data_IF_605811034027
#
_entry.id   IF_605811034027
#
_cell.length_a   1.000
_cell.length_b   1.000
_cell.length_c   1.000
_cell.angle_alpha   90.00
_cell.angle_beta   90.00
_cell.angle_gamma   90.00
#
_symmetry.space_group_name_H-M   'P 1'
#
loop_
_entity.id
_entity.type
_entity.pdbx_description
1 polymer ?
#
# COMPACT_ATOMS: atom_id res chain seq x y z
N UNK A 1 21.49 16.74 -22.01
CA UNK A 1 22.26 16.05 -20.80
C UNK A 1 22.23 14.30 -21.43
N UNK A 2 23.73 13.97 -21.83
CA UNK A 2 23.37 12.56 -22.03
C UNK A 2 23.76 12.13 -20.91
N UNK A 3 22.59 11.40 -20.56
CA UNK A 3 23.40 10.27 -19.06
C UNK A 3 24.11 9.03 -19.32
N UNK A 4 24.97 9.06 -18.77
CA UNK A 4 25.83 7.87 -18.82
C UNK A 4 25.53 6.98 -18.15
N UNK A 5 25.01 5.95 -18.28
CA UNK A 5 24.79 4.55 -17.59
C UNK A 5 25.20 3.56 -18.25
N UNK A 6 25.71 2.42 -17.74
CA UNK A 6 25.85 0.86 -17.88
C UNK A 6 24.37 0.04 -17.42
N UNK A 7 23.96 -0.86 -18.78
CA UNK A 7 23.41 -1.87 -18.38
C UNK A 7 24.11 -3.34 -18.40
N UNK A 8 23.73 -4.12 -17.61
CA UNK A 8 23.93 -5.47 -18.07
C UNK A 8 22.42 -6.25 -17.80
N UNK A 9 22.09 -6.79 -18.92
CA UNK A 9 21.21 -7.91 -18.85
C UNK A 9 21.38 -9.52 -18.44
N UNK A 10 20.63 -9.99 -17.37
CA UNK A 10 21.16 -11.37 -17.30
C UNK A 10 19.67 -12.19 -17.57
N UNK A 11 19.65 -13.34 -18.14
CA UNK A 11 18.30 -14.20 -18.79
C UNK A 11 19.64 -15.36 -17.48
N UNK A 12 18.73 -15.67 -16.63
CA UNK A 12 18.72 -16.56 -16.18
C UNK A 12 17.24 -17.86 -15.93
N UNK A 13 17.74 -19.21 -16.25
CA UNK A 13 16.75 -20.55 -16.16
C UNK A 13 17.31 -21.79 -15.77
N UNK A 14 16.00 -22.09 -15.28
CA UNK A 14 15.97 -23.34 -14.62
C UNK A 14 16.84 -23.35 -13.40
N UNK A 15 17.80 -24.17 -12.54
CA UNK A 15 18.55 -24.08 -11.33
C UNK A 15 19.25 -22.84 -11.46
N UNK A 16 19.42 -22.16 -12.03
CA UNK A 16 20.52 -20.78 -12.36
C UNK A 16 19.39 -19.62 -11.52
N UNK A 17 18.34 -19.77 -11.72
CA UNK A 17 17.51 -18.54 -10.90
C UNK A 17 18.07 -18.44 -9.33
N UNK A 18 17.88 -19.61 -8.64
CA UNK A 18 18.01 -19.60 -7.40
C UNK A 18 19.37 -19.14 -7.16
N UNK A 19 20.13 -18.98 -7.59
CA UNK A 19 21.34 -17.73 -7.90
C UNK A 19 21.77 -16.93 -8.01
N UNK A 20 20.54 -16.38 -8.18
CA UNK A 20 20.71 -14.73 -9.25
C UNK A 20 21.19 -13.81 -8.42
N UNK A 21 21.08 -13.67 -7.06
CA UNK A 21 21.57 -12.65 -5.78
C UNK A 21 22.89 -12.69 -5.74
N UNK A 22 23.58 -14.29 -5.83
CA UNK A 22 24.91 -14.22 -5.69
C UNK A 22 25.52 -13.59 -7.19
N UNK A 23 24.89 -13.73 -8.38
CA UNK A 23 25.48 -13.42 -9.52
C UNK A 23 25.54 -12.11 -9.62
N UNK A 24 24.89 -11.12 -9.46
CA UNK A 24 24.06 -9.95 -9.14
C UNK A 24 25.47 -9.00 -7.86
N UNK A 25 25.46 -9.66 -6.99
CA UNK A 25 26.82 -8.94 -5.77
C UNK A 25 27.57 -8.62 -6.46
N UNK A 26 28.60 -9.34 -7.40
CA UNK A 26 29.91 -8.65 -7.94
C UNK A 26 29.43 -7.17 -8.87
N UNK A 27 28.18 -6.81 -9.68
CA UNK A 27 27.46 -6.37 -10.43
C UNK A 27 27.32 -5.28 -9.59
N UNK A 28 27.18 -5.08 -8.46
CA UNK A 28 26.58 -4.01 -7.33
C UNK A 28 27.91 -3.14 -7.03
N UNK A 29 28.00 -1.85 -7.15
CA UNK A 29 28.30 -0.69 -6.37
C UNK A 29 28.26 -0.47 -5.16
N UNK A 30 29.50 -1.00 -3.77
CA UNK A 30 29.40 -0.40 -2.81
C UNK A 30 28.49 0.85 -2.33
N UNK A 31 28.56 1.65 -2.79
CA UNK A 31 28.47 2.87 -2.21
C UNK A 31 27.26 3.49 -2.90
N UNK A 32 26.73 3.01 -3.87
CA UNK A 32 25.40 3.44 -4.73
C UNK A 32 23.87 2.62 -3.84
N UNK A 33 22.89 3.45 -3.82
CA UNK A 33 21.63 2.61 -3.32
C UNK A 33 20.96 1.54 -4.31
N UNK A 34 20.78 0.80 -4.28
CA UNK A 34 20.23 -0.38 -4.85
C UNK A 34 18.96 -0.47 -4.56
N UNK A 35 17.62 -0.57 -6.02
CA UNK A 35 16.65 -0.65 -6.40
C UNK A 35 16.45 -1.68 -7.14
N UNK A 36 15.45 -2.49 -6.15
CA UNK A 36 15.11 -3.47 -7.21
C UNK A 36 13.33 -3.54 -7.30
N UNK A 37 13.28 -2.94 -9.19
CA UNK A 37 12.04 -2.75 -9.88
C UNK A 37 11.69 -4.28 -9.82
N UNK A 38 10.49 -4.45 -9.69
CA UNK A 38 9.76 -6.04 -9.52
C UNK A 38 8.42 -5.69 -10.77
N UNK A 39 8.58 -6.17 -11.76
CA UNK A 39 7.43 -5.98 -12.61
C UNK A 39 6.69 -7.00 -12.28
N UNK A 40 5.36 -6.95 -12.66
CA UNK A 40 4.12 -7.64 -11.93
C UNK A 40 3.43 -7.90 -10.61
N UNK A 41 3.22 -8.94 -10.17
CA UNK A 41 2.86 -9.45 -9.04
C UNK A 41 3.83 -9.76 -8.13
N UNK A 42 4.14 -9.32 -7.00
CA UNK A 42 4.96 -9.39 -5.85
C UNK A 42 5.25 -11.27 -5.17
N UNK A 43 6.16 -11.81 -5.82
CA UNK A 43 5.86 -13.34 -5.65
C UNK A 43 6.22 -13.77 -4.31
N UNK A 44 5.50 -13.31 -3.24
CA UNK A 44 5.11 -13.42 -1.94
C UNK A 44 6.85 -14.27 -1.11
N UNK A 45 6.18 -15.53 -1.01
CA UNK A 45 7.59 -16.84 -0.27
C UNK A 45 8.52 -16.47 -0.87
N UNK A 46 8.16 -16.43 -2.41
CA UNK A 46 9.70 -17.04 -3.23
C UNK A 46 11.36 -16.36 -2.57
N UNK A 47 12.05 -17.81 -2.92
CA UNK A 47 13.35 -17.61 -1.83
C UNK A 47 14.19 -16.55 -2.70
N UNK A 48 13.95 -16.31 -3.80
CA UNK A 48 14.75 -15.79 -5.25
C UNK A 48 14.40 -14.48 -5.38
N UNK A 49 13.31 -14.14 -5.10
CA UNK A 49 12.81 -12.54 -4.46
C UNK A 49 13.26 -12.18 -3.12
N UNK A 50 13.18 -12.87 -2.28
CA UNK A 50 13.53 -12.12 -0.85
C UNK A 50 14.95 -12.32 -0.79
N UNK A 51 15.58 -12.71 -1.41
CA UNK A 51 17.32 -12.56 -1.42
C UNK A 51 17.38 -11.00 -2.32
N UNK A 52 16.82 -11.08 -3.22
CA UNK A 52 16.47 -9.70 -3.96
C UNK A 52 16.22 -8.68 -3.14
N UNK A 53 15.21 -9.25 -2.49
CA UNK A 53 15.03 -7.64 -1.23
C UNK A 53 16.20 -7.93 -0.32
N UNK A 54 16.59 -8.65 -0.09
CA UNK A 54 17.32 -8.26 1.18
C UNK A 54 19.23 -8.04 0.43
N UNK A 55 19.54 -7.86 -0.74
CA UNK A 55 20.38 -7.16 -1.43
C UNK A 55 19.74 -5.65 -1.74
N UNK A 56 18.56 -5.39 -1.62
CA UNK A 56 18.09 -3.84 -2.10
C UNK A 56 17.91 -2.76 -0.98
N UNK A 57 18.11 -1.76 -1.65
CA UNK A 57 17.59 -0.78 -0.58
C UNK A 57 15.95 -0.23 -0.49
N UNK A 58 15.89 -0.37 -1.64
CA UNK A 58 14.55 0.34 -1.70
C UNK A 58 13.71 -1.56 -2.99
N UNK A 59 12.65 -1.49 -2.71
CA UNK A 59 11.45 -2.47 -3.55
C UNK A 59 10.70 -1.57 -4.27
N UNK A 60 10.91 -1.36 -5.57
CA UNK A 60 9.76 -0.55 -6.24
C UNK A 60 8.63 -1.98 -7.12
N UNK A 61 7.32 -1.29 -7.24
CA UNK A 61 6.54 -2.18 -8.15
C UNK A 61 5.61 -1.35 -8.73
N UNK A 62 4.82 -1.65 -9.35
CA UNK A 62 3.51 -1.10 -10.00
C UNK A 62 2.48 -1.76 -9.88
N UNK A 63 1.20 -1.41 -8.86
CA UNK A 63 0.01 -2.15 -8.27
C UNK A 63 -0.85 -1.49 -8.98
N UNK A 64 -0.57 -0.81 -10.74
CA UNK A 64 -1.67 -1.06 -11.83
C UNK A 64 -1.63 -2.41 -12.78
N UNK A 65 -0.77 -3.10 -12.59
CA UNK A 65 -0.12 -4.40 -12.78
C UNK A 65 -0.55 -5.58 -12.52
N UNK A 66 -1.53 -5.30 -11.26
CA UNK A 66 -1.41 -6.24 -10.14
C UNK A 66 -2.58 -7.54 -10.74
N UNK A 67 -2.78 -8.77 -10.19
CA UNK A 67 -4.10 -9.48 -11.09
C UNK A 67 -5.22 -9.93 -10.00
N UNK A 68 -4.15 -9.28 -8.97
CA UNK A 68 -5.44 -10.05 -7.63
C UNK A 68 -4.99 -8.53 -6.30
N UNK A 69 -5.41 -7.51 -7.20
CA UNK A 69 -4.65 -6.06 -5.99
C UNK A 69 -4.94 -6.43 -4.75
N UNK A 70 -5.73 -7.26 -4.09
CA UNK A 70 -6.25 -7.21 -2.50
C UNK A 70 -4.97 -8.12 -2.10
N UNK A 71 -5.07 -9.31 -2.44
CA UNK A 71 -3.99 -10.52 -2.03
C UNK A 71 -2.69 -9.66 -2.58
N UNK A 72 -2.36 -8.99 -3.18
CA UNK A 72 -0.76 -7.97 -3.72
C UNK A 72 -0.36 -7.27 -3.00
N UNK A 73 -1.87 -6.36 -2.83
CA UNK A 73 -1.14 -4.94 -1.34
C UNK A 73 -0.81 -6.07 0.04
N UNK A 74 -1.71 -6.97 0.16
CA UNK A 74 -1.65 -7.49 1.19
C UNK A 74 -0.14 -8.43 1.58
N UNK A 75 0.36 -9.42 0.47
CA UNK A 75 1.37 -9.97 0.29
C UNK A 75 2.93 -8.53 0.22
N UNK A 76 2.28 -7.28 -0.14
CA UNK A 76 3.33 -6.22 -0.16
C UNK A 76 3.28 -5.74 1.41
N UNK A 77 2.29 -5.52 2.24
CA UNK A 77 1.85 -5.00 3.82
C UNK A 77 3.10 -6.65 4.28
N UNK A 78 2.80 -8.21 4.25
CA UNK A 78 3.58 -8.64 5.11
C UNK A 78 4.96 -8.71 4.41
N UNK A 79 5.10 -8.20 3.18
CA UNK A 79 6.82 -7.77 2.98
C UNK A 79 7.42 -6.49 3.92
N UNK A 80 6.84 -5.64 4.10
CA UNK A 80 7.23 -4.57 4.75
C UNK A 80 7.14 -4.60 6.34
N UNK A 81 6.13 -5.58 6.86
CA UNK A 81 6.53 -6.19 8.46
C UNK A 81 7.64 -7.03 8.38
N UNK A 82 7.96 -7.38 7.46
CA UNK A 82 8.90 -8.75 7.70
C UNK A 82 10.30 -7.96 7.31
N UNK A 83 10.57 -7.25 6.71
CA UNK A 83 11.59 -6.06 5.96
C UNK A 83 11.41 -5.12 6.36
N UNK A 84 11.09 -4.62 7.48
CA UNK A 84 11.06 -3.01 8.02
C UNK A 84 11.91 -2.21 7.61
N UNK A 85 13.17 -2.43 7.81
CA UNK A 85 14.30 -1.52 6.98
C UNK A 85 14.75 -1.15 5.77
N UNK A 86 13.98 -1.69 4.92
CA UNK A 86 13.44 -2.14 3.47
C UNK A 86 12.52 -1.00 2.84
N UNK A 87 12.62 0.03 2.50
CA UNK A 87 11.58 1.52 1.67
C UNK A 87 11.02 0.43 0.63
N UNK A 88 9.32 0.68 0.46
CA UNK A 88 8.53 0.08 -0.40
C UNK A 88 8.46 1.20 -1.47
N UNK A 89 7.92 1.17 -2.35
CA UNK A 89 7.17 1.91 -3.00
C UNK A 89 6.33 1.66 -4.31
N UNK A 90 5.64 2.13 -4.62
CA UNK A 90 4.36 2.10 -5.54
C UNK A 90 4.45 3.24 -6.55
N UNK A 91 4.74 2.79 -7.84
CA UNK A 91 4.15 3.84 -8.67
C UNK A 91 2.93 4.26 -8.68
N UNK A 92 1.87 3.42 -8.69
CA UNK A 92 0.89 3.90 -8.93
C UNK A 92 -0.08 4.94 -7.64
N UNK A 93 1.54 4.95 -6.18
CA UNK A 93 1.24 6.12 -5.37
C UNK A 93 1.65 7.14 -5.60
N UNK A 94 2.25 7.28 -6.81
CA UNK A 94 2.96 8.47 -7.42
C UNK A 94 1.93 8.78 -7.99
N UNK A 95 1.19 7.93 -9.13
CA UNK A 95 0.39 8.54 -10.05
C UNK A 95 -1.37 8.79 -8.98
N UNK A 96 -1.30 8.82 -8.03
CA UNK A 96 -2.43 9.17 -7.47
C UNK A 96 -2.37 10.44 -6.45
N UNK A 97 -1.03 10.65 -6.73
CA UNK A 97 -0.85 12.29 -6.08
C UNK A 97 -1.55 12.82 -6.55
N UNK A 98 -2.22 13.87 -7.51
CA UNK A 98 -3.16 14.70 -8.17
C UNK A 98 -4.22 14.64 -7.06
N UNK A 99 -4.50 14.00 -7.10
CA UNK A 99 -5.87 12.85 -6.24
C UNK A 99 -5.59 13.62 -4.82
N UNK A 100 -4.82 12.79 -4.29
CA UNK A 100 -4.50 13.50 -2.69
C UNK A 100 -4.45 14.74 -2.11
N UNK A 101 -3.76 15.92 -3.18
CA UNK A 101 -3.31 17.55 -3.40
C UNK A 101 -4.75 17.92 -3.82
N UNK A 102 -5.69 17.27 -4.04
CA UNK A 102 -6.88 17.80 -4.64
C UNK A 102 -7.72 18.39 -3.65
N UNK A 103 -8.04 16.76 -3.09
CA UNK A 103 -8.60 16.24 -1.76
C UNK A 103 -8.05 17.58 -0.49
N UNK A 104 -6.85 17.38 -0.37
CA UNK A 104 -5.98 18.16 0.55
C UNK A 104 -6.44 19.99 0.15
N UNK A 105 -6.38 20.28 -0.36
CA UNK A 105 -6.99 21.71 -0.89
C UNK A 105 -8.33 22.31 -0.57
N UNK A 106 -9.21 21.07 -0.42
CA UNK A 106 -10.27 21.69 0.17
C UNK A 106 -10.21 22.08 1.58
N UNK A 107 -8.52 21.96 2.20
CA UNK A 107 -8.82 22.00 3.82
C UNK A 107 -7.74 23.04 4.48
N UNK A 108 -7.32 23.60 2.98
CA UNK A 108 -6.34 24.80 3.20
C UNK A 108 -6.37 25.70 4.17
N UNK A 109 -7.60 26.15 3.62
CA UNK A 109 -8.20 27.26 4.15
C UNK A 109 -8.66 26.95 5.89
N UNK A 110 -7.99 27.61 6.89
CA UNK A 110 -8.37 27.16 8.09
C UNK A 110 -9.38 26.66 8.73
N UNK A 111 -10.82 27.75 8.56
CA UNK A 111 -12.03 27.73 8.60
C UNK A 111 -13.02 26.16 8.10
N UNK A 112 -12.10 25.94 7.52
CA UNK A 112 -12.67 24.34 6.78
C UNK A 112 -12.18 23.35 7.49
N UNK A 113 -10.92 23.44 8.18
CA UNK A 113 -10.46 21.81 8.88
C UNK A 113 -11.53 21.26 10.25
N UNK A 114 -12.35 22.31 10.31
CA UNK A 114 -13.27 21.76 11.35
C UNK A 114 -14.06 20.84 11.08
N UNK A 115 -14.79 20.91 9.54
CA UNK A 115 -15.45 20.05 9.05
C UNK A 115 -14.68 18.53 8.81
N UNK A 116 -13.20 18.43 8.62
CA UNK A 116 -12.75 17.18 8.97
C UNK A 116 -13.14 16.38 9.69
N UNK A 117 -13.80 16.72 11.24
CA UNK A 117 -14.31 16.04 11.87
C UNK A 117 -15.97 15.37 11.81
N UNK A 118 -16.70 15.87 10.60
CA UNK A 118 -17.72 15.95 10.36
C UNK A 118 -17.65 14.81 9.10
N UNK A 119 -16.65 14.17 8.84
CA UNK A 119 -16.87 13.35 7.48
C UNK A 119 -17.31 12.54 8.40
N UNK A 120 -18.04 11.25 8.12
CA UNK A 120 -18.81 10.41 8.59
C UNK A 120 -18.74 8.71 7.49
N UNK A 121 -18.47 9.38 6.21
CA UNK A 121 -18.45 8.53 5.03
C UNK A 121 -17.49 9.01 4.16
N UNK A 122 -17.32 7.73 2.84
CA UNK A 122 -16.11 8.11 1.64
C UNK A 122 -16.92 7.38 0.91
N UNK A 123 -17.23 7.35 0.08
CA UNK A 123 -17.57 6.62 -1.63
C UNK A 123 -16.26 7.18 -2.72
N UNK A 124 -15.87 5.88 -3.15
CA UNK A 124 -14.99 5.89 -4.12
C UNK A 124 -15.26 4.96 -5.00
N UNK A 125 -15.64 5.94 -6.48
CA UNK A 125 -16.00 4.84 -7.68
C UNK A 125 -14.98 5.35 -8.60
N UNK A 126 -14.38 4.33 -9.10
CA UNK A 126 -13.46 4.10 -10.31
C UNK A 126 -13.31 3.38 -11.49
N UNK A 127 -12.77 4.30 -12.25
CA UNK A 127 -12.76 3.60 -13.89
C UNK A 127 -12.45 2.07 -13.91
N UNK A 128 -13.68 1.10 -14.27
CA UNK A 128 -12.94 -0.20 -14.66
C UNK A 128 -12.56 0.00 -16.05
N UNK A 129 -11.30 -0.34 -16.98
CA UNK A 129 -11.14 -0.38 -18.20
C UNK A 129 -12.22 -1.15 -18.97
N UNK A 130 -12.66 -1.05 -19.83
CA UNK A 130 -14.31 -0.83 -20.25
C UNK A 130 -13.89 -2.58 -20.68
N UNK A 131 -12.96 -3.50 -21.14
CA UNK A 131 -12.47 -4.51 -21.60
C UNK A 131 -12.05 -5.80 -20.58
N UNK A 132 -11.69 -4.85 -19.15
CA UNK A 132 -11.30 -6.15 -18.17
C UNK A 132 -12.78 -6.93 -18.08
N UNK A 133 -12.73 -8.03 -18.69
CA UNK A 133 -13.92 -8.56 -18.57
C UNK A 133 -13.23 -9.75 -17.31
N UNK A 134 -14.33 -9.76 -16.51
CA UNK A 134 -14.19 -10.93 -15.28
C UNK A 134 -13.83 -12.34 -15.51
N UNK A 135 -12.44 -12.07 -15.76
CA UNK A 135 -11.29 -13.22 -16.02
C UNK A 135 -11.41 -14.56 -14.83
N UNK A 136 -12.19 -15.05 -15.04
CA UNK A 136 -12.59 -16.51 -13.83
C UNK A 136 -10.84 -17.49 -13.99
N UNK A 137 -10.63 -17.39 -13.06
CA UNK A 137 -9.12 -18.20 -12.68
C UNK A 137 -9.00 -18.75 -11.48
N UNK A 138 -8.61 -19.99 -11.58
CA UNK A 138 -8.21 -21.21 -10.67
C UNK A 138 -8.35 -20.33 -8.79
N UNK A 139 -8.00 -19.05 -8.75
CA UNK A 139 -7.67 -18.11 -7.30
C UNK A 139 -8.70 -17.15 -7.33
N UNK A 140 -10.03 -16.91 -8.40
CA UNK A 140 -10.90 -16.02 -8.32
C UNK A 140 -11.44 -15.37 -9.35
N UNK A 141 -12.49 -14.96 -9.41
CA UNK A 141 -12.66 -13.42 -10.16
C UNK A 141 -12.07 -12.18 -10.30
N UNK A 142 -11.67 -12.02 -11.40
CA UNK A 142 -10.68 -11.10 -11.70
C UNK A 142 -11.49 -9.40 -12.03
N UNK A 143 -11.93 -8.98 -11.07
CA UNK A 143 -12.71 -7.89 -11.75
C UNK A 143 -11.32 -6.14 -11.70
N UNK A 144 -11.64 -5.17 -12.55
CA UNK A 144 -10.98 -4.19 -13.05
C UNK A 144 -10.11 -3.82 -11.81
N UNK A 145 -8.48 -3.69 -12.07
CA UNK A 145 -7.72 -3.33 -10.97
C UNK A 145 -7.98 -2.06 -10.28
N UNK A 146 -8.79 -2.21 -8.43
CA UNK A 146 -8.89 -1.44 -7.80
C UNK A 146 -8.11 -1.00 -7.41
N UNK A 147 -6.67 -0.75 -7.14
CA UNK A 147 -5.42 -0.88 -6.38
C UNK A 147 -5.17 0.83 -6.62
N UNK A 148 -5.95 1.46 -7.29
CA UNK A 148 -5.70 3.16 -7.34
C UNK A 148 -6.99 4.23 -6.01
N UNK A 149 -8.26 3.27 -5.75
CA UNK A 149 -9.20 3.38 -5.40
C UNK A 149 -8.70 2.36 -3.60
N UNK A 150 -7.80 1.53 -3.65
CA UNK A 150 -7.43 1.05 -2.17
C UNK A 150 -6.57 2.23 -1.99
N UNK A 151 -5.52 2.42 -2.49
CA UNK A 151 -4.66 3.42 -1.83
C UNK A 151 -4.68 4.81 -1.68
N UNK A 152 -5.65 5.10 -2.52
CA UNK A 152 -6.73 6.29 -1.83
C UNK A 152 -7.59 6.16 -0.90
N UNK A 153 -8.33 4.83 -0.34
CA UNK A 153 -8.76 4.97 0.72
C UNK A 153 -8.26 4.13 1.63
N UNK A 154 -6.90 4.06 1.44
CA UNK A 154 -5.95 3.63 2.87
C UNK A 154 -5.07 4.93 3.24
N UNK A 155 -5.30 5.98 2.66
CA UNK A 155 -4.48 7.20 3.01
C UNK A 155 -5.46 7.97 3.37
N UNK A 156 -6.97 7.90 3.18
CA UNK A 156 -7.85 8.79 4.03
C UNK A 156 -8.13 8.01 5.48
N UNK A 157 -8.54 6.94 5.11
CA UNK A 157 -8.64 6.39 6.68
C UNK A 157 -7.27 6.42 7.51
N UNK A 158 -6.15 6.57 6.61
CA UNK A 158 -4.99 7.00 7.67
C UNK A 158 -5.13 8.72 8.18
N UNK A 159 -5.18 9.63 7.10
CA UNK A 159 -5.57 11.04 7.49
C UNK A 159 -6.96 11.23 8.43
N UNK A 160 -7.91 10.51 8.46
CA UNK A 160 -9.16 10.56 8.91
C UNK A 160 -9.33 9.80 10.71
N UNK A 161 -8.00 9.47 11.03
CA UNK A 161 -7.73 8.50 12.42
C UNK A 161 -8.62 7.14 12.47
N UNK A 162 -9.00 6.76 11.02
CA UNK A 162 -9.98 5.76 10.86
C UNK A 162 -9.46 4.26 11.15
N UNK A 163 -10.75 3.38 12.38
CA UNK A 163 -10.00 2.24 12.31
C UNK A 163 -11.15 1.20 11.74
N UNK A 164 -11.23 0.10 11.55
CA UNK A 164 -12.02 -0.59 10.42
C UNK A 164 -12.53 -1.29 11.60
N UNK A 165 -14.12 -1.53 11.84
CA UNK A 165 -14.76 -2.28 12.73
C UNK A 165 -14.64 -3.26 12.37
N UNK A 166 -13.69 -4.66 12.75
CA UNK A 166 -13.93 -6.01 12.56
C UNK A 166 -15.18 -6.61 12.87
N UNK A 167 -15.51 -7.62 11.91
CA UNK A 167 -16.95 -8.65 11.97
C UNK A 167 -18.19 -7.75 12.19
N UNK A 168 -18.09 -6.20 10.85
CA UNK A 168 -19.65 -5.63 11.04
C UNK A 168 -20.20 -6.34 9.88
N UNK A 169 -21.63 -7.07 10.30
CA UNK A 169 -22.62 -8.03 9.06
C UNK A 169 -22.69 -6.47 7.80
N UNK A 170 -22.51 -5.67 8.32
CA UNK A 170 -22.72 -4.27 6.79
C UNK A 170 -21.02 -4.02 6.01
N UNK A 171 -20.08 -4.95 6.50
CA UNK A 171 -19.24 -5.07 5.55
C UNK A 171 -18.93 -5.74 4.37
N UNK A 172 -19.36 -5.19 3.39
CA UNK A 172 -19.16 -6.20 2.15
C UNK A 172 -17.70 -5.81 1.30
N UNK A 173 -18.03 -7.57 0.57
CA UNK A 173 -16.49 -7.62 -0.29
C UNK A 173 -17.18 -8.54 -1.42
N UNK A 174 -17.35 -7.83 -2.65
CA UNK A 174 -17.89 -8.39 -3.93
C UNK A 174 -16.98 -8.10 -4.81
N UNK A 175 -15.51 -8.97 -4.73
CA UNK A 175 -14.88 -8.72 -5.53
C UNK A 175 -14.86 -8.54 -7.24
N UNK A 176 -15.82 -9.66 -7.37
CA UNK A 176 -16.50 -9.52 -9.06
C UNK A 176 -16.96 -8.14 -9.65
N UNK A 177 -17.56 -7.56 -8.52
CA UNK A 177 -18.62 -6.38 -8.81
C UNK A 177 -17.47 -5.34 -8.65
N UNK A 178 -16.52 -5.53 -7.74
CA UNK A 178 -15.35 -4.64 -7.60
C UNK A 178 -16.25 -3.29 -6.01
N UNK A 179 -17.12 -3.90 -5.78
CA UNK A 179 -17.85 -3.23 -4.59
C UNK A 179 -17.42 -3.74 -3.39
N UNK A 180 -16.87 -3.09 -2.48
CA UNK A 180 -16.23 -2.63 -1.80
C UNK A 180 -17.01 -1.87 -0.34
N UNK A 181 -17.59 -1.87 0.85
CA UNK A 181 -18.17 -1.20 1.50
C UNK A 181 -17.06 -1.76 3.01
N UNK A 182 -16.91 -0.84 3.89
CA UNK A 182 -16.49 -0.79 5.12
C UNK A 182 -17.44 -0.13 6.07
N UNK A 183 -17.56 -0.22 7.39
CA UNK A 183 -17.49 0.54 8.30
C UNK A 183 -16.53 0.63 9.05
N UNK A 184 -16.06 1.66 10.15
CA UNK A 184 -15.04 2.28 10.38
C UNK A 184 -15.42 3.45 11.53
N UNK A 185 -14.74 3.24 12.58
CA UNK A 185 -14.82 4.23 13.80
C UNK A 185 -13.63 4.77 13.98
N UNK A 186 -13.89 6.55 14.81
CA UNK A 186 -12.44 7.57 14.75
C UNK A 186 -12.02 6.57 16.31
N UNK A 187 -10.60 7.23 16.49
CA UNK A 187 -9.94 6.93 17.55
C UNK A 187 -10.57 7.75 18.67
N UNK A 188 -11.31 7.33 19.64
CA UNK A 188 -11.45 8.27 20.69
C UNK A 188 -10.29 8.31 21.66
N UNK A 189 -9.28 9.58 21.63
CA UNK A 189 -8.48 9.10 22.60
C UNK A 189 -8.82 9.92 24.15
N UNK A 190 -9.68 8.87 25.08
CA UNK A 190 -10.00 9.88 26.22
C UNK A 190 -8.63 9.38 27.59
N UNK A 191 -8.10 10.62 26.90
CA UNK A 191 -6.98 10.90 28.21
C UNK A 191 -8.29 11.27 29.59
N UNK A 192 -8.32 10.45 30.39
CA UNK A 192 -8.52 10.47 31.95
C UNK A 192 -7.50 11.06 32.79
N UNK A 193 -7.00 12.22 32.46
CA UNK A 193 -6.68 12.92 33.27
C UNK A 193 -7.17 12.81 34.86
N UNK A 194 -7.10 11.95 35.95
CA UNK A 194 -7.57 12.00 36.92
C UNK A 194 -7.44 13.32 37.74
N UNK A 195 -7.42 13.99 38.06
CA UNK A 195 -8.04 15.43 38.59
C UNK A 195 -8.35 14.68 40.16
N UNK A 196 -6.62 14.59 41.06
CA UNK A 196 -7.08 14.40 42.34
C UNK A 196 -6.67 15.17 43.21
N UNK A 197 -7.98 15.77 43.49
CA UNK A 197 -8.19 17.12 44.07
C UNK A 197 -8.20 16.18 45.25
N UNK A 198 -7.14 16.05 46.39
CA UNK A 198 -6.64 15.75 47.71
C UNK A 198 -7.20 16.72 48.46
N UNK A 199 -8.56 16.33 48.98
CA UNK A 199 -8.75 17.16 50.08
C UNK A 199 -8.91 16.21 51.42
N UNK A 200 -7.66 17.67 52.26
CA UNK A 200 -7.30 16.66 53.64
C UNK A 200 -7.41 18.16 54.50
N UNK A 201 -8.29 18.08 54.66
CA UNK A 201 -8.44 18.91 56.62
C UNK A 201 -8.49 18.21 57.09
N UNK A 202 -7.67 17.56 58.01
CA UNK A 202 -7.70 17.66 59.88
C UNK A 202 -6.38 17.21 60.57
N UNK A 203 -6.42 18.24 61.53
CA UNK A 203 -5.06 17.62 62.37
C UNK A 203 -3.66 18.26 62.44
#
# INVERSE_FOLDING_TARGET
>A
MRHCFEQTTILATGSAVRSIGNIMQPLLKPDLPIYLWWLGEPPGDDPTFLKLVEISNRVIVDSTSFFNPEQDLLTLSLLHQNFPEYALSDLNWGRITPWRELVVQFFDVLEYRQYLSGITSIEIEHAAAPFASPTRTELGDVSPNPACAFLLAGWLKARLDWSLVADSMENVRDTPSGTYHWQRARFHTHQSRQTGRDTSSKY
#
